data_IF_300258500150
#
_entry.id   IF_300258500150
#
_cell.length_a   1.000
_cell.length_b   1.000
_cell.length_c   1.000
_cell.angle_alpha   90.00
_cell.angle_beta   90.00
_cell.angle_gamma   90.00
#
_symmetry.space_group_name_H-M   'P 1'
#
loop_
_entity.id
_entity.type
_entity.pdbx_description
1 polymer ?
#
# COMPACT_ATOMS: atom_id res chain seq x y z
N UNK A 1 -1.85 10.20 -16.14
CA UNK A 1 -2.97 10.58 -14.63
C UNK A 1 -2.75 9.33 -13.58
N UNK A 2 -2.73 10.07 -12.55
CA UNK A 2 -2.86 9.75 -11.13
C UNK A 2 -4.28 9.58 -10.89
N UNK A 3 -4.22 8.40 -10.30
CA UNK A 3 -5.94 7.62 -9.50
C UNK A 3 -6.42 8.76 -8.52
N UNK A 4 -7.54 8.87 -8.36
CA UNK A 4 -7.94 9.80 -7.48
C UNK A 4 -8.47 8.87 -6.20
N UNK A 5 -8.87 9.73 -4.77
CA UNK A 5 -8.82 8.27 -3.80
C UNK A 5 -10.11 8.01 -3.44
N UNK A 6 -11.27 8.30 -4.26
CA UNK A 6 -12.68 7.96 -4.70
C UNK A 6 -12.28 6.73 -5.55
N UNK A 7 -11.60 6.74 -6.56
CA UNK A 7 -11.36 5.41 -7.14
C UNK A 7 -10.87 4.30 -6.45
N UNK A 8 -9.70 5.13 -5.82
CA UNK A 8 -8.64 4.05 -5.33
C UNK A 8 -10.11 3.26 -3.84
N UNK A 9 -10.38 3.96 -3.35
CA UNK A 9 -11.37 3.22 -2.34
C UNK A 9 -12.44 1.90 -2.84
N UNK A 10 -12.89 2.45 -4.14
CA UNK A 10 -13.54 1.98 -4.88
C UNK A 10 -13.01 0.41 -5.65
N UNK A 11 -11.99 0.41 -5.87
CA UNK A 11 -10.98 -0.62 -6.57
C UNK A 11 -11.19 -1.38 -5.39
N UNK A 12 -10.54 -1.15 -4.14
CA UNK A 12 -10.35 -1.77 -3.05
C UNK A 12 -11.42 -2.77 -2.25
N UNK A 13 -12.29 -1.42 -2.73
CA UNK A 13 -13.74 -2.18 -2.09
C UNK A 13 -14.54 -3.40 -2.71
N UNK A 14 -14.37 -3.28 -3.74
CA UNK A 14 -14.56 -4.31 -5.25
C UNK A 14 -13.88 -5.34 -5.09
N UNK A 15 -12.74 -5.28 -4.86
CA UNK A 15 -11.73 -6.39 -4.37
C UNK A 15 -11.82 -6.85 -3.30
N UNK A 16 -12.75 -6.80 -2.21
CA UNK A 16 -13.52 -7.64 -0.75
C UNK A 16 -12.32 -7.08 0.02
N UNK A 17 -11.17 -6.45 -0.25
CA UNK A 17 -10.68 -5.51 0.79
C UNK A 17 -11.42 -4.60 2.07
N UNK A 18 -11.25 -4.79 3.26
CA UNK A 18 -11.82 -4.66 4.06
C UNK A 18 -11.19 -3.46 4.78
N UNK A 19 -11.90 -2.37 5.38
CA UNK A 19 -11.16 -0.85 6.27
C UNK A 19 -11.51 -1.21 7.38
N UNK A 20 -10.38 -1.22 8.27
CA UNK A 20 -10.72 -1.08 9.83
C UNK A 20 -10.97 0.03 10.51
N UNK A 21 -9.87 0.90 9.93
CA UNK A 21 -10.21 2.52 10.63
C UNK A 21 -8.95 3.35 9.69
N UNK A 22 -9.17 4.70 9.97
CA UNK A 22 -9.27 6.09 9.17
C UNK A 22 -8.37 7.02 10.48
N UNK A 23 -7.67 7.30 9.84
CA UNK A 23 -6.45 8.19 11.03
C UNK A 23 -5.82 9.24 10.19
N UNK A 24 -5.81 10.19 10.54
CA UNK A 24 -4.58 11.20 9.93
C UNK A 24 -4.31 10.99 8.51
N UNK A 25 -5.37 10.84 7.48
CA UNK A 25 -5.47 10.63 6.18
C UNK A 25 -4.48 8.88 5.82
N UNK A 26 -4.38 8.40 6.51
CA UNK A 26 -3.96 6.88 6.63
C UNK A 26 -4.90 6.16 6.71
N UNK A 27 -5.92 5.17 5.89
CA UNK A 27 -6.54 4.06 6.03
C UNK A 27 -5.94 2.73 6.01
N UNK A 28 -6.72 1.74 6.97
CA UNK A 28 -5.74 0.66 6.77
C UNK A 28 -6.56 -0.30 6.34
N UNK A 29 -6.80 -1.17 5.35
CA UNK A 29 -7.11 -2.56 4.64
C UNK A 29 -6.58 -3.40 4.82
N UNK A 30 -7.57 -4.55 5.11
CA UNK A 30 -7.06 -5.90 5.25
C UNK A 30 -7.00 -6.40 3.62
N UNK A 31 -6.30 -7.64 3.07
CA UNK A 31 -6.58 -8.27 1.81
C UNK A 31 -7.80 -9.12 2.12
N UNK A 32 -8.21 -9.54 1.00
CA UNK A 32 -9.52 -10.15 1.10
C UNK A 32 -8.98 -11.63 1.07
N UNK A 33 -9.77 -12.54 2.07
CA UNK A 33 -9.63 -13.65 2.33
C UNK A 33 -8.08 -13.96 3.54
N UNK A 34 -7.47 -12.51 3.84
CA UNK A 34 -5.94 -12.69 4.32
C UNK A 34 -5.83 -12.18 5.17
N UNK A 35 -4.97 -12.24 6.45
CA UNK A 35 -4.54 -11.75 7.76
C UNK A 35 -3.47 -10.31 7.03
N UNK A 36 -3.85 -9.93 5.80
CA UNK A 36 -2.33 -8.81 5.37
C UNK A 36 -3.19 -7.99 5.43
N UNK A 37 -2.25 -6.52 5.80
CA UNK A 37 -2.73 -5.43 6.21
C UNK A 37 -1.84 -4.75 4.87
N UNK A 38 -2.80 -3.81 4.82
CA UNK A 38 -2.00 -2.56 3.47
C UNK A 38 -2.97 -1.37 4.07
N UNK A 39 -1.85 -0.24 4.09
CA UNK A 39 -2.60 1.31 4.19
C UNK A 39 -2.87 1.97 2.79
N UNK A 40 -3.50 2.73 3.23
CA UNK A 40 -3.50 3.25 1.81
C UNK A 40 -3.32 4.95 2.68
N UNK A 41 -2.51 5.81 2.07
CA UNK A 41 -1.81 7.15 2.74
C UNK A 41 -2.40 8.05 1.63
N UNK A 42 -3.57 9.21 1.60
CA UNK A 42 -4.33 10.29 1.29
C UNK A 42 -3.21 11.47 1.08
N UNK A 43 -2.13 11.15 0.72
CA UNK A 43 -0.71 12.15 0.41
C UNK A 43 -1.05 13.47 -0.45
N UNK A 44 -1.26 15.15 -0.31
CA UNK A 44 -1.91 16.03 -0.96
C UNK A 44 -1.73 16.13 -2.51
N UNK A 45 -0.86 14.95 -3.32
CA UNK A 45 -0.59 14.91 -4.62
C UNK A 45 -1.36 13.83 -5.23
N UNK A 46 -1.04 12.84 -4.51
CA UNK A 46 -1.66 11.43 -5.10
C UNK A 46 -2.10 10.50 -3.95
N UNK A 47 -2.51 9.79 -4.18
CA UNK A 47 -2.82 7.82 -3.22
C UNK A 47 -1.64 7.42 -3.05
N UNK A 48 -1.11 7.02 -1.82
CA UNK A 48 -0.23 5.80 -2.07
C UNK A 48 -0.66 4.93 -1.22
N UNK A 49 -0.43 3.53 -2.04
CA UNK A 49 -0.28 2.24 -1.14
C UNK A 49 0.85 1.69 -0.80
N UNK A 50 0.32 1.39 0.41
CA UNK A 50 1.64 1.07 1.47
C UNK A 50 1.19 -0.16 1.71
N UNK A 51 2.75 -1.28 1.85
CA UNK A 51 2.59 -2.88 1.72
C UNK A 51 3.94 -3.13 2.50
N UNK A 52 3.72 -4.18 3.46
CA UNK A 52 4.78 -4.42 4.44
C UNK A 52 6.22 -4.68 3.51
N UNK A 53 7.10 -4.18 4.64
CA UNK A 53 8.43 -4.45 3.50
C UNK A 53 9.04 -5.92 3.49
N UNK A 54 8.41 -6.87 4.48
CA UNK A 54 8.99 -8.21 4.21
C UNK A 54 8.48 -8.69 2.71
N UNK A 55 7.57 -7.65 1.23
CA UNK A 55 7.64 -8.18 0.18
C UNK A 55 9.11 -7.14 -0.46
N UNK A 56 9.78 -6.44 -0.05
CA UNK A 56 10.62 -5.83 -0.79
C UNK A 56 11.16 -6.63 -2.17
N UNK A 57 11.54 -8.10 -1.85
CA UNK A 57 12.50 -8.93 -2.92
C UNK A 57 11.16 -9.09 -4.49
N UNK A 58 9.67 -8.57 -4.33
CA UNK A 58 8.81 -8.36 -5.18
C UNK A 58 8.60 -7.47 -5.54
N UNK A 59 8.73 -6.55 -5.05
CA UNK A 59 8.71 -4.68 -5.14
C UNK A 59 8.91 -4.52 -6.98
N UNK A 60 10.09 -5.24 -7.27
CA UNK A 60 10.69 -4.75 -8.73
C UNK A 60 9.38 -5.78 -9.58
N UNK A 61 9.12 -6.65 -9.30
CA UNK A 61 7.48 -7.89 -10.08
C UNK A 61 6.77 -6.68 -10.27
N UNK A 62 6.38 -6.17 -8.89
CA UNK A 62 4.72 -5.60 -9.05
C UNK A 62 4.96 -4.21 -9.58
N UNK A 63 6.76 -3.75 -9.63
CA UNK A 63 6.24 -2.50 -10.32
C UNK A 63 6.44 -2.46 -11.73
N UNK A 64 6.47 -3.92 -12.52
CA UNK A 64 6.65 -3.71 -13.85
C UNK A 64 5.00 -4.32 -14.37
N UNK A 65 3.70 -3.93 -13.35
CA UNK A 65 2.45 -3.92 -13.26
C UNK A 65 2.32 -2.62 -14.37
N UNK A 66 1.68 -2.72 -15.37
CA UNK A 66 1.39 -1.14 -16.68
C UNK A 66 0.47 -0.19 -15.35
N UNK A 67 1.21 0.86 -15.03
CA UNK A 67 0.31 1.85 -14.07
C UNK A 67 0.41 1.65 -12.75
N UNK A 68 1.64 0.98 -12.56
CA UNK A 68 2.48 1.14 -11.11
C UNK A 68 3.56 1.17 -10.93
N UNK A 69 3.69 2.29 -10.08
CA UNK A 69 5.11 2.95 -9.81
C UNK A 69 5.72 2.82 -8.62
N UNK A 70 6.39 2.14 -8.03
CA UNK A 70 7.38 2.27 -7.22
C UNK A 70 8.03 3.30 -6.48
N UNK A 71 7.70 3.36 -4.96
CA UNK A 71 8.67 4.65 -4.52
C UNK A 71 10.32 4.17 -4.18
N UNK A 72 11.01 4.47 -4.37
CA UNK A 72 12.51 4.38 -4.35
C UNK A 72 12.57 3.97 -2.58
N UNK A 73 12.48 4.94 -1.67
CA UNK A 73 12.22 5.00 -0.82
C UNK A 73 11.72 4.44 0.67
N UNK A 74 11.88 3.60 1.23
CA UNK A 74 10.49 3.35 2.28
C UNK A 74 9.72 4.47 2.96
N UNK A 75 8.65 4.55 3.29
CA UNK A 75 7.67 5.32 3.29
C UNK A 75 7.45 5.19 4.84
N UNK A 76 7.55 6.35 5.90
CA UNK A 76 7.37 6.44 7.27
C UNK A 76 6.37 7.13 7.50
N UNK A 77 5.36 6.43 8.76
CA UNK A 77 4.31 7.01 8.74
C UNK A 77 3.93 6.15 10.19
N UNK A 78 3.76 6.77 11.27
CA UNK A 78 3.31 6.33 12.70
C UNK A 78 2.08 5.20 12.93
N UNK A 79 0.76 5.77 11.92
CA UNK A 79 -0.41 4.81 11.99
C UNK A 79 -0.27 3.63 11.37
N UNK A 80 0.99 3.24 10.90
CA UNK A 80 1.08 2.07 9.84
C UNK A 80 1.88 1.01 11.16
N UNK A 81 0.59 0.87 12.30
CA UNK A 81 1.25 0.27 13.37
C UNK A 81 0.96 -1.23 13.67
N UNK A 82 0.54 -1.93 12.45
CA UNK A 82 0.78 -3.47 11.64
C UNK A 82 2.09 -3.81 11.02
N UNK A 83 3.02 -2.49 11.08
CA UNK A 83 4.08 -2.59 10.16
C UNK A 83 5.45 -2.73 10.94
N UNK A 84 6.21 -3.31 10.56
CA UNK A 84 7.80 -2.98 11.82
C UNK A 84 8.47 -1.45 11.87
N UNK A 85 9.16 -1.60 12.71
CA UNK A 85 9.70 0.06 13.20
C UNK A 85 11.01 0.26 12.49
N UNK A 86 11.68 0.74 11.52
CA UNK A 86 12.92 1.25 11.50
C UNK A 86 13.32 2.52 12.32
N UNK A 87 14.64 2.58 12.26
CA UNK A 87 15.07 3.88 12.93
C UNK A 87 15.53 4.57 11.47
N UNK A 88 14.99 5.85 11.38
CA UNK A 88 15.03 6.14 10.03
C UNK A 88 15.93 7.82 10.81
N UNK A 89 17.20 8.16 10.19
CA UNK A 89 17.63 9.50 10.70
C UNK A 89 17.46 10.17 11.60
N UNK A 90 17.65 9.33 12.67
CA UNK A 90 17.05 9.91 13.72
C UNK A 90 17.12 8.90 15.48
N UNK A 91 16.65 9.39 16.95
CA UNK A 91 16.82 8.63 17.79
C UNK A 91 15.46 7.71 17.82
N UNK A 92 14.47 8.06 17.24
CA UNK A 92 13.16 7.10 17.54
C UNK A 92 12.72 6.44 16.07
N UNK A 93 12.24 4.90 16.49
CA UNK A 93 11.75 4.27 15.63
C UNK A 93 10.54 4.74 15.00
N UNK A 94 10.00 4.46 13.55
CA UNK A 94 8.96 4.46 12.83
C UNK A 94 8.21 3.72 11.97
N UNK A 95 7.11 3.60 12.28
CA UNK A 95 6.20 2.61 11.20
C UNK A 95 7.13 2.52 9.76
N UNK A 96 7.36 1.77 8.68
CA UNK A 96 7.50 2.04 7.71
C UNK A 96 7.04 0.98 6.75
N UNK A 97 6.92 0.90 5.85
CA UNK A 97 6.82 0.30 4.27
C UNK A 97 7.28 0.73 3.05
N UNK A 98 6.37 -0.39 2.20
CA UNK A 98 6.89 0.05 0.82
C UNK A 98 5.87 1.13 -0.31
N UNK A 99 5.99 2.21 -0.38
CA UNK A 99 4.81 2.84 -1.26
C UNK A 99 4.90 2.56 -2.65
N UNK A 100 3.56 2.61 -3.07
CA UNK A 100 3.52 2.58 -4.87
C UNK A 100 2.40 3.48 -5.03
N UNK A 101 2.33 4.12 -6.05
CA UNK A 101 1.53 5.03 -6.63
C UNK A 101 1.27 4.55 -7.86
N UNK A 102 -0.33 4.89 -8.43
CA UNK A 102 -1.03 4.07 -9.45
C UNK A 102 -1.54 4.96 -10.40
N UNK A 103 -1.78 4.82 -11.90
CA UNK A 103 -2.38 5.71 -13.04
C UNK A 103 -3.50 5.37 -13.30
N UNK A 104 -4.71 4.65 -12.91
CA UNK A 104 -5.81 3.81 -12.53
C UNK A 104 -6.22 3.06 -11.82
N UNK A 105 -7.76 2.80 -11.60
CA UNK A 105 -8.07 2.15 -11.07
C UNK A 105 -7.71 0.58 -11.81
N UNK A 106 -7.84 0.31 -12.83
CA UNK A 106 -6.54 -1.21 -13.53
C UNK A 106 -5.55 -1.75 -12.80
N UNK A 107 -4.78 -0.72 -12.67
CA UNK A 107 -3.43 -0.63 -12.22
C UNK A 107 -3.53 -1.06 -10.62
N UNK A 108 -4.85 -1.03 -9.60
CA UNK A 108 -4.79 -0.86 -8.72
C UNK A 108 -5.24 -2.20 -8.78
N UNK A 109 -5.91 -3.04 -9.36
CA UNK A 109 -6.78 -4.05 -9.15
C UNK A 109 -5.52 -5.33 -9.77
N UNK A 110 -5.02 -4.98 -10.61
CA UNK A 110 -3.82 -6.01 -10.99
C UNK A 110 -2.95 -6.14 -9.85
N UNK A 111 -2.32 -4.92 -8.97
CA UNK A 111 -1.34 -4.82 -8.00
C UNK A 111 -1.89 -6.10 -7.55
N UNK A 112 -3.17 -5.71 -6.33
CA UNK A 112 -3.70 -6.53 -5.53
C UNK A 112 -4.25 -7.76 -5.75
N UNK A 113 -4.44 -8.29 -6.72
CA UNK A 113 -4.47 -9.85 -7.10
C UNK A 113 -3.05 -10.47 -7.04
N UNK A 114 -2.27 -9.34 -7.90
CA UNK A 114 -0.74 -10.04 -7.44
C UNK A 114 -0.04 -10.43 -6.61
N UNK A 115 -0.29 -9.40 -5.94
CA UNK A 115 -0.23 -8.98 -3.95
C UNK A 115 -0.91 -10.13 -3.42
N UNK A 116 -1.90 -10.42 -3.03
CA UNK A 116 -2.58 -11.64 -2.81
C UNK A 116 -2.15 -13.13 -3.42
N UNK A 117 -1.80 -13.19 -4.72
CA UNK A 117 -1.30 -14.47 -4.89
C UNK A 117 0.34 -14.20 -4.35
N UNK A 118 0.81 -13.59 -4.00
CA UNK A 118 2.44 -13.51 -3.59
C UNK A 118 2.37 -14.27 -1.99
N UNK A 119 1.25 -13.65 -1.51
CA UNK A 119 0.80 -13.66 -0.10
C UNK A 119 0.33 -15.30 0.24
N UNK A 120 -0.80 -16.02 -0.53
CA UNK A 120 -0.48 -17.30 -0.88
C UNK A 120 0.55 -18.68 -1.26
N UNK A 121 1.14 -17.92 -1.24
CA UNK A 121 2.23 -18.49 -1.72
C UNK A 121 2.19 -19.49 -3.15
#
# INVERSE_FOLDING_TARGET
MSITNEQFTKALNQLHCRSNFNINNVREYMLPELKEPIYLHNETKAPLLIIRPAFEVFSSELATINGVHAKYDYHHNAQMTRFPKRQYKGLSESHYGLAFSFDDEQAVALFVQRLVEIVKG
#
